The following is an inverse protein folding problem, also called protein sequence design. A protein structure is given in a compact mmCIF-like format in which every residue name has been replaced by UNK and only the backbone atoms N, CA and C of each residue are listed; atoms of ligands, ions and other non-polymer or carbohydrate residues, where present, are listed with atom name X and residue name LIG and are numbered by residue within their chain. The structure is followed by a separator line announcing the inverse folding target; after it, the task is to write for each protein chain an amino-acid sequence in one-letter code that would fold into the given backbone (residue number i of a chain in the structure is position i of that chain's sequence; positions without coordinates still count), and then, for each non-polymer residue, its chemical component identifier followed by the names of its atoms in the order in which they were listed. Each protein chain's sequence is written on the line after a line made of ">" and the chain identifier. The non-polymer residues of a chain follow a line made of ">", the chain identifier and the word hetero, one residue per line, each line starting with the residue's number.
data_IF_705699630702
#
_entry.id   IF_705699630702
#
_cell.length_a   1.000
_cell.length_b   1.000
_cell.length_c   1.000
_cell.angle_alpha   90.00
_cell.angle_beta   90.00
_cell.angle_gamma   90.00
#
_symmetry.space_group_name_H-M   'P 1'
#
loop_
_entity.id
_entity.type
_entity.pdbx_description
1 polymer ?
#
# COMPACT_ATOMS: atom_id res chain seq x y z
N UNK A 1 3.59 3.27 8.03
CA UNK A 1 3.52 2.13 9.15
C UNK A 1 4.35 0.98 8.59
N UNK A 2 5.63 0.94 9.40
CA UNK A 2 6.63 -0.11 8.81
C UNK A 2 5.93 -1.28 9.15
N UNK A 3 5.67 -2.57 8.87
CA UNK A 3 5.00 -3.91 8.68
C UNK A 3 6.72 -4.82 8.31
N UNK A 4 6.51 -5.98 8.72
CA UNK A 4 7.17 -7.69 8.15
C UNK A 4 6.43 -8.83 8.02
N UNK A 5 6.14 -9.50 6.85
CA UNK A 5 5.78 -10.39 6.69
C UNK A 5 6.80 -11.71 6.36
N UNK A 6 6.29 -12.90 6.84
CA UNK A 6 7.25 -14.24 6.55
C UNK A 6 6.25 -14.56 5.91
N UNK A 7 6.60 -15.40 4.81
CA UNK A 7 5.18 -16.08 3.67
C UNK A 7 6.17 -17.29 4.51
N UNK A 8 4.60 -17.93 4.75
CA UNK A 8 4.55 -19.63 4.47
C UNK A 8 4.73 -19.99 3.24
N UNK A 9 4.79 -21.39 3.21
CA UNK A 9 4.50 -22.08 1.87
C UNK A 9 3.20 -22.14 1.03
N UNK A 10 3.20 -20.82 0.31
CA UNK A 10 2.03 -21.37 -0.91
C UNK A 10 1.44 -19.84 -0.82
N UNK A 11 0.37 -19.93 -1.77
CA UNK A 11 -0.72 -18.45 -2.45
C UNK A 11 -0.82 -17.97 -1.06
N UNK A 12 -0.84 -16.62 -0.92
CA UNK A 12 -1.34 -15.42 0.04
C UNK A 12 -2.86 -14.57 -1.12
N UNK A 13 -3.63 -14.63 -0.70
CA UNK A 13 -4.14 -14.06 -1.43
C UNK A 13 -4.91 -12.84 -0.45
N UNK A 14 -4.59 -11.53 -0.78
CA UNK A 14 -4.59 -10.02 -0.30
C UNK A 14 -5.53 -9.87 -0.33
N UNK A 15 -6.24 -8.94 0.40
CA UNK A 15 -7.69 -8.60 0.22
C UNK A 15 -7.85 -7.35 0.42
N UNK A 16 -8.78 -6.55 -0.50
CA UNK A 16 -8.88 -4.95 -0.94
C UNK A 16 -8.45 -4.13 0.29
N UNK A 17 -7.23 -3.33 0.59
CA UNK A 17 -7.52 -2.42 2.03
C UNK A 17 -7.22 -0.65 0.94
N UNK A 18 -7.16 -0.95 -0.05
CA UNK A 18 -7.19 0.29 -0.58
C UNK A 18 -5.85 1.02 -0.47
N UNK A 19 -4.74 0.83 0.16
CA UNK A 19 -3.50 1.42 0.71
C UNK A 19 -2.39 0.73 -0.12
N UNK A 20 -1.47 1.93 -0.26
CA UNK A 20 0.13 2.14 -1.19
C UNK A 20 1.26 1.61 -0.32
N UNK A 21 1.94 0.18 -0.80
CA UNK A 21 2.69 0.26 0.49
C UNK A 21 4.28 0.62 -0.69
N UNK A 22 5.42 1.14 0.11
CA UNK A 22 6.85 0.57 -0.48
C UNK A 22 7.21 -0.58 -0.01
N UNK A 23 7.98 -1.77 -0.83
CA UNK A 23 8.38 -2.49 0.10
C UNK A 23 9.79 -3.16 -0.36
N UNK A 24 10.22 -3.80 0.52
CA UNK A 24 11.70 -4.70 0.05
C UNK A 24 11.08 -6.77 -0.12
N UNK A 25 11.48 -6.91 -0.73
CA UNK A 25 11.05 -8.17 -0.76
C UNK A 25 12.36 -9.23 -2.19
N UNK A 26 12.39 -10.08 -1.66
CA UNK A 26 13.17 -10.99 -3.09
C UNK A 26 14.66 -9.58 -3.53
N UNK A 27 15.44 -9.42 -2.38
CA UNK A 27 16.16 -8.42 -2.68
C UNK A 27 16.15 -7.49 -3.13
N UNK A 28 14.99 -6.80 -3.60
CA UNK A 28 14.61 -5.25 -4.22
C UNK A 28 13.59 -4.30 -3.85
N UNK A 29 13.72 -3.27 -4.07
CA UNK A 29 12.48 -2.15 -3.67
C UNK A 29 11.24 -2.81 -4.58
N UNK A 30 10.13 -2.68 -4.13
CA UNK A 30 8.81 -2.63 -4.98
C UNK A 30 7.86 -1.74 -4.53
N UNK A 31 7.27 -1.15 -5.08
CA UNK A 31 6.01 -0.54 -5.24
C UNK A 31 4.45 -1.00 -5.28
N UNK A 32 3.73 -1.37 -4.08
CA UNK A 32 2.35 -2.42 -4.46
C UNK A 32 1.27 -0.73 -4.55
N UNK A 33 0.99 -0.83 -5.46
CA UNK A 33 -0.33 0.48 -5.34
C UNK A 33 -1.90 -0.41 -5.19
N UNK A 34 -2.48 0.33 -4.65
CA UNK A 34 -3.80 0.21 -4.01
C UNK A 34 -4.45 -0.85 -4.09
N UNK A 35 -5.15 -1.71 -3.75
CA UNK A 35 -5.78 -3.13 -3.83
C UNK A 35 -7.09 -2.72 -3.79
N UNK A 36 -7.86 -2.44 -5.13
CA UNK A 36 -9.30 -2.42 -4.90
C UNK A 36 -9.93 -3.66 -5.36
N UNK A 37 -9.39 -4.82 -5.97
CA UNK A 37 -9.80 -6.39 -6.00
C UNK A 37 -8.55 -7.23 -4.97
N UNK A 38 -9.03 -8.47 -5.03
CA UNK A 38 -8.21 -9.49 -3.82
C UNK A 38 -7.27 -9.47 -5.14
N UNK A 39 -6.01 -9.89 -4.73
CA UNK A 39 -4.57 -10.39 -5.11
C UNK A 39 -4.37 -11.87 -4.91
N UNK A 40 -3.78 -12.52 -5.70
CA UNK A 40 -2.83 -13.58 -4.91
C UNK A 40 -1.11 -12.97 -5.38
N UNK A 41 -0.82 -13.28 -4.18
CA UNK A 41 0.63 -13.10 -4.17
C UNK A 41 1.50 -14.42 -3.90
N UNK A 42 2.06 -15.35 -4.59
CA UNK A 42 3.52 -15.97 -4.81
C UNK A 42 4.38 -15.56 -3.93
N UNK A 43 4.93 -16.37 -3.24
CA UNK A 43 6.04 -15.91 -2.34
C UNK A 43 6.91 -17.00 -2.30
N UNK A 44 8.48 -17.68 -1.85
CA UNK A 44 8.76 -18.35 -1.80
C UNK A 44 8.80 -18.84 -0.47
N UNK A 45 9.03 -20.28 0.19
CA UNK A 45 8.56 -20.39 1.66
C UNK A 45 9.86 -19.55 2.51
N UNK A 46 9.89 -19.06 3.82
CA UNK A 46 10.55 -18.68 4.33
C UNK A 46 10.92 -17.35 4.01
N UNK A 47 10.66 -16.48 2.41
CA UNK A 47 10.71 -15.10 2.03
C UNK A 47 10.19 -14.16 3.08
N UNK A 48 10.85 -13.30 3.18
CA UNK A 48 10.41 -11.82 3.92
C UNK A 48 10.26 -10.91 3.07
N UNK A 49 9.32 -10.04 3.55
CA UNK A 49 9.19 -8.76 3.14
C UNK A 49 8.54 -7.74 4.05
N UNK A 50 9.35 -6.98 4.00
CA UNK A 50 8.94 -5.57 4.26
C UNK A 50 8.09 -4.37 3.85
N UNK A 51 7.58 -4.28 4.43
CA UNK A 51 6.64 -3.01 3.89
C UNK A 51 6.76 -1.62 4.88
N UNK A 52 6.73 -0.42 4.40
CA UNK A 52 6.44 0.79 4.72
C UNK A 52 4.61 1.12 4.03
N UNK A 53 3.93 1.77 4.82
CA UNK A 53 2.65 1.91 4.14
C UNK A 53 2.56 3.51 4.40
N UNK A 54 2.17 4.03 2.80
CA UNK A 54 2.11 5.41 2.90
C UNK A 54 0.37 5.98 3.48
N UNK A 55 0.73 7.30 3.56
CA UNK A 55 -0.71 7.45 4.18
C UNK A 55 -1.30 8.45 2.66
N UNK A 56 -1.87 8.65 2.76
CA UNK A 56 -3.14 8.95 1.58
C UNK A 56 -2.46 10.25 1.38
N UNK A 57 -2.53 9.90 0.02
CA UNK A 57 -1.67 11.29 -0.86
C UNK A 57 -0.26 11.14 -0.96
N UNK A 58 0.19 10.26 -0.01
CA UNK A 58 1.62 10.39 0.08
C UNK A 58 2.49 9.52 -1.47
N UNK A 59 1.85 8.51 -1.71
CA UNK A 59 1.91 7.60 -2.92
C UNK A 59 2.22 9.08 -4.19
N UNK A 60 1.48 9.50 -4.85
CA UNK A 60 1.20 10.09 -5.74
C UNK A 60 2.69 11.56 -5.79
N UNK A 61 2.55 12.16 -4.08
CA UNK A 61 3.85 13.16 -4.21
C UNK A 61 5.19 12.34 -4.69
N UNK A 62 5.63 11.21 -4.24
CA UNK A 62 6.58 9.86 -4.86
C UNK A 62 6.88 9.69 -6.18
N UNK A 63 5.77 9.40 -6.60
CA UNK A 63 6.35 9.08 -8.40
C UNK A 63 5.62 10.14 -9.04
N UNK A 64 5.68 11.00 -9.01
CA UNK A 64 4.48 12.14 -9.86
C UNK A 64 3.68 11.48 -10.62
N UNK A 65 3.44 9.91 -10.71
CA UNK A 65 2.04 9.07 -11.35
C UNK A 65 0.95 9.44 -10.47
N UNK A 66 -0.41 9.57 -11.32
CA UNK A 66 -1.93 9.35 -10.80
C UNK A 66 -1.89 7.85 -10.61
N UNK A 67 -2.21 7.78 -8.40
CA UNK A 67 -2.20 6.48 -8.51
C UNK A 67 -3.12 5.13 -9.13
N UNK A 68 -4.21 5.86 -9.69
CA UNK A 68 -5.00 4.91 -10.63
C UNK A 68 -4.00 4.12 -11.76
N UNK A 69 -3.27 4.95 -11.96
CA UNK A 69 -2.20 4.20 -13.22
C UNK A 69 -1.38 3.08 -11.95
N UNK A 70 -1.47 2.88 -10.99
CA UNK A 70 -0.65 2.22 -10.28
C UNK A 70 -1.26 1.31 -9.83
N UNK A 71 -2.67 1.64 -9.20
CA UNK A 71 -3.13 0.54 -8.93
C UNK A 71 -3.84 -1.15 -8.61
N UNK A 72 -3.76 -1.65 -8.05
CA UNK A 72 -4.02 -3.63 -8.32
C UNK A 72 -3.16 -3.71 -8.79
N UNK A 73 -1.86 -2.67 -8.87
CA UNK A 73 -0.47 -3.81 -9.88
C UNK A 73 0.88 -3.08 -8.58
N UNK A 74 1.88 -4.25 -8.53
CA UNK A 74 3.22 -4.05 -8.20
C UNK A 74 4.07 -4.06 -9.34
N UNK A 75 5.05 -2.97 -9.24
CA UNK A 75 6.04 -2.34 -9.64
C UNK A 75 7.54 -2.56 -9.40
N UNK A 76 8.82 -2.98 -9.80
CA UNK A 76 9.85 -3.15 -9.34
C UNK A 76 10.20 -1.32 -9.30
N UNK A 77 10.52 -1.28 -8.17
CA UNK A 77 10.36 0.68 -8.04
C UNK A 77 11.57 1.06 -8.87
N UNK A 78 12.48 0.17 -8.84
CA UNK A 78 13.61 0.82 -10.19
C UNK A 78 13.04 0.81 -11.89
N UNK A 79 12.04 0.30 -12.00
CA UNK A 79 11.19 0.98 -13.60
C UNK A 79 10.33 1.98 -13.53
N UNK A 80 9.85 2.35 -12.08
CA UNK A 80 9.26 4.01 -12.00
C UNK A 80 10.25 4.80 -11.54
N UNK A 81 11.15 4.96 -10.89
CA UNK A 81 12.10 5.54 -10.71
C UNK A 81 13.66 5.78 -10.22
N UNK A 82 14.89 6.27 -10.32
CA UNK A 82 16.01 5.96 -10.19
C UNK A 82 16.36 5.24 -8.42
N UNK A 83 16.48 4.34 -7.44
CA UNK A 83 16.48 4.14 -6.31
C UNK A 83 18.24 4.42 -6.38
N UNK A 84 18.67 4.92 -5.08
CA UNK A 84 20.11 4.88 -5.17
C UNK A 84 20.82 3.49 -4.83
N UNK A 85 21.87 3.15 -5.35
CA UNK A 85 22.54 2.39 -4.61
C UNK A 85 22.99 1.87 -3.15
N UNK A 86 23.43 3.02 -2.66
CA UNK A 86 23.33 2.47 -0.84
C UNK A 86 22.16 2.28 0.01
N UNK A 87 20.86 2.76 -0.63
CA UNK A 87 20.09 2.12 -0.14
C UNK A 87 19.26 0.43 -0.25
N UNK A 88 19.47 0.36 -1.75
CA UNK A 88 19.59 -1.25 -1.74
C UNK A 88 20.70 -2.36 -1.34
N UNK A 89 22.07 -1.62 -0.76
CA UNK A 89 23.15 -2.19 -0.19
C UNK A 89 22.72 -2.23 1.01
N UNK A 90 22.04 -1.03 1.59
CA UNK A 90 21.64 -0.98 3.65
C UNK A 90 20.42 -1.72 3.61
N UNK A 91 19.43 -2.16 2.41
CA UNK A 91 18.06 -3.22 2.61
C UNK A 91 18.41 -4.43 2.47
N UNK A 92 19.84 -4.99 2.48
CA UNK A 92 20.44 -6.06 2.83
C UNK A 92 20.66 -5.89 3.95
N UNK A 93 20.49 -5.27 5.01
CA UNK A 93 21.27 -5.22 5.89
C UNK A 93 20.11 -4.85 7.07
N UNK A 94 19.26 -3.81 6.62
CA UNK A 94 18.10 -3.40 7.87
C UNK A 94 17.10 -2.42 6.65
N UNK A 95 16.40 -3.62 6.21
CA UNK A 95 15.33 -3.22 4.91
C UNK A 95 14.18 -2.30 5.99
N UNK A 96 13.74 -2.28 6.85
CA UNK A 96 12.99 -1.36 7.44
C UNK A 96 13.77 0.11 7.79
N UNK A 97 14.79 0.40 7.65
CA UNK A 97 15.52 1.52 8.02
C UNK A 97 16.04 2.39 6.43
N UNK A 98 16.18 0.87 6.28
CA UNK A 98 16.33 1.54 4.47
C UNK A 98 15.12 2.02 3.90
N UNK A 99 13.76 1.54 3.70
CA UNK A 99 12.22 1.60 3.75
C UNK A 99 12.21 3.44 3.59
N UNK A 100 12.57 3.52 5.00
CA UNK A 100 12.77 5.33 5.68
C UNK A 100 13.00 6.40 4.97
N UNK A 101 14.74 5.47 5.07
CA UNK A 101 15.58 6.51 4.31
C UNK A 101 15.51 6.62 2.42
N UNK A 102 14.39 5.54 2.28
CA UNK A 102 14.55 5.91 0.94
C UNK A 102 12.70 6.78 0.41
N UNK A 103 12.11 6.79 1.67
CA UNK A 103 10.69 7.84 1.58
C UNK A 103 11.42 9.52 1.83
N UNK A 104 12.43 9.41 2.95
CA UNK A 104 13.26 10.41 3.37
C UNK A 104 13.55 11.54 1.85
N UNK A 105 14.71 10.33 1.65
CA UNK A 105 15.07 10.75 0.16
C UNK A 105 14.10 11.11 -1.17
N UNK A 106 12.72 10.64 -1.42
CA UNK A 106 11.72 11.03 -1.97
C UNK A 106 11.44 12.24 -1.54
N UNK A 107 11.16 12.61 -0.88
CA UNK A 107 10.59 13.76 -0.13
C UNK A 107 11.41 15.20 -0.61
N UNK A 108 12.75 14.62 -0.01
CA UNK A 108 14.19 16.34 -0.57
C UNK A 108 14.24 16.16 -1.63
N UNK A 109 13.80 14.95 -3.24
CA UNK A 109 13.88 15.32 -4.67
C UNK A 109 12.56 16.30 -4.91
N UNK A 110 11.28 15.75 -4.19
CA UNK A 110 10.02 16.01 -4.14
C UNK A 110 9.17 16.39 -3.43
N UNK A 111 9.18 17.71 -2.89
CA UNK A 111 8.58 17.85 -1.41
C UNK A 111 7.13 17.45 -1.54
N UNK A 112 6.70 17.32 -0.86
CA UNK A 112 4.63 16.63 -0.50
C UNK A 112 4.44 18.49 -0.53
N UNK A 113 3.23 18.32 -1.40
CA UNK A 113 2.70 19.72 -0.95
C UNK A 113 1.75 19.48 0.40
N UNK A 114 1.61 20.36 1.27
CA UNK A 114 0.57 19.75 2.45
C UNK A 114 -0.65 20.09 2.23
N UNK A 115 -1.21 21.31 1.75
CA UNK A 115 -2.53 21.20 1.01
C UNK A 115 -3.40 19.58 0.09
N UNK A 116 -2.19 18.97 -0.55
CA UNK A 116 -2.47 18.20 -0.96
C UNK A 116 -2.80 17.02 0.28
N UNK A 117 -1.75 16.63 0.88
CA UNK A 117 -1.66 15.98 2.17
C UNK A 117 -3.03 16.26 2.29
N UNK A 118 -3.10 17.44 3.47
CA UNK A 118 -4.69 17.39 4.30
C UNK A 118 -5.98 17.33 3.58
N UNK A 119 -5.79 17.40 1.89
CA UNK A 119 -7.19 17.06 1.18
C UNK A 119 -7.20 15.85 1.05
N UNK A 120 -6.17 14.72 1.04
CA UNK A 120 -6.21 13.56 0.86
C UNK A 120 -6.25 13.01 2.47
N UNK A 121 -5.89 13.29 3.76
CA UNK A 121 -6.05 13.00 4.66
C UNK A 121 -7.92 13.31 5.52
N UNK A 122 -8.12 14.11 4.81
CA UNK A 122 -9.54 14.94 4.98
C UNK A 122 -10.38 14.41 4.40
N UNK A 123 -10.54 13.73 2.80
CA UNK A 123 -11.39 12.46 2.19
C UNK A 123 -11.27 11.35 2.59
N UNK A 124 -10.23 11.21 3.26
CA UNK A 124 -10.13 9.61 3.74
C UNK A 124 -10.79 9.51 5.33
N UNK A 125 -10.54 10.61 5.63
CA UNK A 125 -11.43 10.83 7.00
C UNK A 125 -12.56 10.65 7.22
N UNK A 126 -13.26 11.37 5.94
CA UNK A 126 -14.92 11.73 5.72
C UNK A 126 -15.69 10.67 4.80
N UNK A 127 -14.69 10.00 4.45
CA UNK A 127 -14.77 8.52 4.29
C UNK A 127 -15.44 7.88 5.02
N UNK A 128 -14.46 7.49 5.95
CA UNK A 128 -14.40 6.69 7.16
C UNK A 128 -15.49 6.89 8.52
N UNK A 129 -15.70 8.51 8.50
CA UNK A 129 -17.30 8.48 8.87
C UNK A 129 -18.73 8.29 8.20
N UNK A 130 -18.16 7.48 6.92
CA UNK A 130 -19.74 7.32 6.17
C UNK A 130 -20.45 8.43 5.61
N UNK A 131 -19.39 9.62 5.15
CA UNK A 131 -19.66 10.81 4.33
C UNK A 131 -20.74 10.49 3.15
N UNK A 132 -21.81 10.74 2.82
CA UNK A 132 -22.31 10.72 0.84
C UNK A 132 -21.23 11.00 0.35
N UNK A 133 -21.08 10.90 -1.00
CA UNK A 133 -20.00 10.91 -2.00
C UNK A 133 -20.45 12.40 -2.79
N UNK A 134 -21.95 12.83 -2.33
CA UNK A 134 -22.76 14.12 -2.50
C UNK A 134 -21.41 15.06 -1.47
N UNK A 135 -22.58 14.70 -0.25
CA UNK A 135 -21.42 15.20 1.27
C UNK A 135 -20.18 15.53 1.02
N UNK A 136 -19.34 14.73 0.80
CA UNK A 136 -18.07 14.90 0.60
C UNK A 136 -17.74 16.16 -0.39
N UNK A 137 -18.38 15.73 -1.74
CA UNK A 137 -18.46 16.77 -2.50
C UNK A 137 -18.62 18.47 -1.57
N UNK A 138 -19.82 18.21 -1.36
CA UNK A 138 -19.99 19.99 -0.43
C UNK A 138 -19.26 20.47 0.16
N UNK A 139 -18.62 19.24 1.24
CA UNK A 139 -17.86 19.94 2.09
C UNK A 139 -16.06 20.27 1.58
N UNK A 140 -15.71 19.67 0.68
CA UNK A 140 -14.49 20.31 -0.05
C UNK A 140 -14.85 21.34 -1.03
N UNK A 141 -15.94 21.50 -1.74
CA UNK A 141 -16.38 22.58 -2.71
C UNK A 141 -15.91 22.21 -4.26
N UNK A 142 -16.40 20.93 -4.18
CA UNK A 142 -16.00 20.31 -5.59
C UNK A 142 -17.13 19.69 -6.29
N UNK A 143 -17.22 20.02 -7.21
CA UNK A 143 -18.51 18.97 -7.72
C UNK A 143 -18.28 17.28 -7.64
N UNK A 144 -18.62 16.07 -8.10
CA UNK A 144 -18.96 15.08 -7.88
C UNK A 144 -17.52 14.34 -9.17
N UNK A 145 -17.92 15.18 -9.82
CA UNK A 145 -16.84 14.64 -11.23
C UNK A 145 -15.67 15.40 -10.68
N UNK A 146 -15.33 16.52 -9.85
CA UNK A 146 -14.13 17.14 -9.16
C UNK A 146 -13.63 16.45 -8.37
N UNK A 147 -14.70 15.57 -7.15
CA UNK A 147 -13.93 14.92 -6.18
C UNK A 147 -13.96 13.22 -7.02
N UNK A 148 -14.06 12.33 -8.10
CA UNK A 148 -14.10 11.35 -8.60
C UNK A 148 -12.14 11.57 -8.98
N UNK A 149 -12.20 12.64 -9.63
CA UNK A 149 -10.78 12.98 -10.24
C UNK A 149 -9.94 12.81 -9.20
N UNK A 150 -9.97 13.98 -8.32
CA UNK A 150 -9.10 14.16 -7.01
C UNK A 150 -8.51 12.54 -6.65
N UNK A 151 -9.97 12.40 -6.15
CA UNK A 151 -9.71 10.68 -5.90
C UNK A 151 -8.93 9.50 -6.46
N UNK A 152 -9.16 9.41 -7.76
CA UNK A 152 -8.56 8.36 -8.68
C UNK A 152 -7.24 9.00 -8.97
N UNK A 153 -6.97 10.02 -8.56
CA UNK A 153 -5.24 10.82 -8.67
C UNK A 153 -4.75 10.49 -7.03
N UNK A 154 -5.35 10.24 -6.05
CA UNK A 154 -4.48 10.51 -4.88
C UNK A 154 -4.82 9.08 -4.36
N UNK A 155 -5.88 7.85 -4.94
CA UNK A 155 -6.18 6.98 -3.78
C UNK A 155 -6.07 6.01 -4.65
N UNK A 156 -6.34 6.30 -6.28
CA UNK A 156 -6.47 5.46 -7.33
C UNK A 156 -7.43 4.87 -6.93
N UNK A 157 -8.63 5.60 -6.74
CA UNK A 157 -9.83 4.70 -7.00
C UNK A 157 -10.99 5.61 -6.55
N UNK A 158 -12.53 5.65 -6.92
CA UNK A 158 -13.12 6.80 -6.71
C UNK A 158 -13.67 6.49 -5.39
N UNK A 159 -14.03 8.11 -4.43
CA UNK A 159 -15.00 8.40 -3.53
C UNK A 159 -16.16 6.95 -3.04
N UNK A 160 -16.84 6.55 -3.47
CA UNK A 160 -17.47 5.24 -3.62
C UNK A 160 -16.57 3.58 -3.14
N UNK A 161 -15.33 3.92 -3.61
CA UNK A 161 -14.43 2.72 -3.06
C UNK A 161 -13.67 3.09 -2.05
N UNK A 162 -13.68 4.72 -1.67
CA UNK A 162 -12.98 4.83 -0.60
C UNK A 162 -14.01 4.64 0.50
N UNK A 163 -15.36 4.92 0.47
CA UNK A 163 -16.24 4.45 1.30
C UNK A 163 -16.34 3.26 1.57
N UNK A 164 -15.84 2.02 0.80
CA UNK A 164 -16.21 0.20 0.71
C UNK A 164 -15.32 -0.22 1.26
N UNK A 165 -14.05 0.46 1.62
CA UNK A 165 -12.98 -0.26 1.54
C UNK A 165 -12.34 0.34 2.97
N UNK A 166 -12.29 -0.89 3.96
CA UNK A 166 -11.38 -1.11 5.26
C UNK A 166 -9.86 -0.40 5.45
N UNK A 167 -9.96 1.10 5.18
CA UNK A 167 -8.37 1.07 4.80
C UNK A 167 -7.47 1.45 6.31
N UNK A 168 -8.51 1.06 7.53
CA UNK A 168 -7.96 1.21 8.60
C UNK A 168 -7.03 -0.28 9.17
N UNK A 169 -7.46 -1.45 8.29
CA UNK A 169 -7.21 -2.78 9.02
C UNK A 169 -5.54 -3.07 8.55
N UNK A 170 -4.77 -3.15 9.55
CA UNK A 170 -3.53 -3.69 9.03
C UNK A 170 -3.39 -4.81 8.09
N UNK A 171 -2.35 -5.09 6.82
CA UNK A 171 -1.96 -5.96 5.93
C UNK A 171 -2.46 -7.03 6.03
N UNK A 172 -2.95 -8.22 7.66
CA UNK A 172 -2.64 -9.24 7.59
C UNK A 172 -4.52 -9.67 7.48
N UNK A 173 -4.60 -10.13 6.00
CA UNK A 173 -5.53 -11.21 5.76
C UNK A 173 -4.65 -12.07 4.70
N UNK A 174 -4.58 -12.98 5.51
CA UNK A 174 -4.30 -13.98 4.69
C UNK A 174 -5.23 -15.25 4.38
N UNK A 175 -5.98 -15.05 3.01
CA UNK A 175 -7.11 -16.15 3.07
C UNK A 175 -6.35 -17.50 2.64
N UNK A 176 -5.97 -18.01 3.27
CA UNK A 176 -5.48 -19.29 2.70
C UNK A 176 -6.50 -20.16 1.33
N UNK A 177 -6.24 -20.32 0.37
CA UNK A 177 -6.89 -20.93 -0.45
C UNK A 177 -7.16 -22.57 0.18
N UNK A 178 -8.82 -23.02 0.26
CA UNK A 178 -8.76 -24.50 0.43
C UNK A 178 -8.03 -25.81 -0.39
N UNK A 179 -6.76 -25.97 0.16
CA UNK A 179 -6.46 -27.16 -0.40
C UNK A 179 -6.95 -28.54 -0.74
N UNK A 180 -7.28 -28.33 -1.90
CA UNK A 180 -7.96 -29.90 -1.74
C UNK A 180 -7.09 -31.01 -2.19
N UNK A 181 -6.57 -31.11 -0.78
CA UNK A 181 -5.93 -32.68 -1.08
C UNK A 181 -5.17 -32.86 0.52
N UNK A 182 -5.12 -34.06 1.37
CA UNK A 182 -5.33 -34.44 2.68
C UNK A 182 -4.31 -33.97 3.45
N UNK A 183 -3.25 -33.21 5.00
CA UNK A 183 -2.62 -32.76 5.51
C UNK A 183 -1.40 -34.03 5.98
N UNK A 184 -0.44 -34.16 6.39
CA UNK A 184 0.35 -34.80 7.65
C UNK A 184 0.43 -33.93 8.63
N UNK A 185 0.55 -34.51 9.64
CA UNK A 185 0.09 -33.57 10.96
C UNK A 185 1.91 -33.50 11.37
N UNK A 186 1.87 -32.27 11.90
CA UNK A 186 2.60 -32.45 13.52
C UNK A 186 2.58 -30.51 13.73
N UNK A 187 3.24 -30.56 15.30
CA UNK A 187 2.75 -29.08 16.17
C UNK A 187 3.29 -27.96 16.20
N UNK A 188 2.89 -26.95 15.61
CA UNK A 188 3.68 -25.77 15.78
C UNK A 188 2.58 -24.50 15.72
N UNK A 189 2.39 -23.66 16.89
CA UNK A 189 1.53 -22.15 17.08
C UNK A 189 2.38 -20.80 16.74
N UNK A 190 1.56 -20.58 16.21
CA UNK A 190 2.50 -18.65 15.48
C UNK A 190 1.87 -17.79 16.65
N UNK A 191 2.95 -17.04 16.33
CA UNK A 191 2.82 -15.66 17.37
C UNK A 191 3.09 -14.49 16.56
N UNK A 192 2.46 -13.64 16.97
CA UNK A 192 2.58 -12.60 16.47
C UNK A 192 3.61 -11.61 17.70
N UNK A 193 4.90 -10.91 17.33
CA UNK A 193 5.52 -10.23 18.34
C UNK A 193 5.46 -8.47 17.52
N UNK A 194 5.08 -8.28 18.18
CA UNK A 194 5.26 -6.58 17.81
C UNK A 194 6.06 -5.52 17.16
#
# INVERSE_FOLDING_TARGET
>A
MLWRVEADAGDMRIVPDGVMDLMWSGGRFLFAGADTTAMISSSETGGVTWGLRLSPGQAHVLLDIPARELADQRFDLSDLISVPAPLIDAAHGDPGAALEALLVTFWEKTPPQPAALRLAASLDGAARQGVTVSGMAERHGLSERGLRRVCDRVFGYGPKTLGSIDSSTPFISSVRAPRSARPPRWPGTWTNVI
#
